data_IF_926442442318
#
_entry.id   IF_926442442318
#
_cell.length_a   1.000
_cell.length_b   1.000
_cell.length_c   1.000
_cell.angle_alpha   90.00
_cell.angle_beta   90.00
_cell.angle_gamma   90.00
#
_symmetry.space_group_name_H-M   'P 1'
#
loop_
_entity.id
_entity.type
_entity.pdbx_description
1 polymer ?
#
# COMPACT_ATOMS: atom_id res chain seq x y z
N UNK A 1 -1.28 18.07 -7.27
CA UNK A 1 -0.94 18.23 -5.85
C UNK A 1 -1.71 16.75 -5.15
N UNK A 2 -0.57 16.31 -4.68
CA UNK A 2 -1.08 14.99 -4.45
C UNK A 2 -2.15 14.40 -3.15
N UNK A 3 -3.13 14.74 -3.54
CA UNK A 3 -4.05 14.63 -2.12
C UNK A 3 -3.97 12.98 -1.51
N UNK A 4 -4.15 11.70 -2.97
CA UNK A 4 -3.67 10.54 -2.29
C UNK A 4 -2.39 10.01 -1.98
N UNK A 5 -1.56 11.20 -2.21
CA UNK A 5 -0.20 10.68 -1.66
C UNK A 5 -0.18 10.85 0.14
N UNK A 6 -0.80 12.54 0.25
CA UNK A 6 -0.92 12.99 1.63
C UNK A 6 -1.63 11.54 2.13
N UNK A 7 -3.01 11.73 1.83
CA UNK A 7 -3.60 10.31 2.63
C UNK A 7 -2.36 9.44 3.20
N UNK A 8 -2.08 8.90 2.24
CA UNK A 8 -1.26 7.34 2.22
C UNK A 8 0.07 7.97 3.30
N UNK A 9 0.75 9.04 3.33
CA UNK A 9 1.82 9.60 4.27
C UNK A 9 0.89 9.54 5.64
N UNK A 10 -0.38 10.05 5.67
CA UNK A 10 -0.91 9.90 7.22
C UNK A 10 -1.23 8.74 7.78
N UNK A 11 -1.50 7.40 6.79
CA UNK A 11 -1.83 6.17 6.94
C UNK A 11 -0.67 5.39 7.26
N UNK A 12 0.83 5.62 6.41
CA UNK A 12 1.80 4.88 6.71
C UNK A 12 2.24 5.36 8.30
N UNK A 13 2.33 6.89 8.75
CA UNK A 13 2.92 7.22 10.10
C UNK A 13 1.83 6.34 10.80
N UNK A 14 0.44 5.97 10.94
CA UNK A 14 0.42 5.12 11.66
C UNK A 14 0.09 3.89 11.83
N UNK A 15 0.45 3.29 10.61
CA UNK A 15 1.05 1.73 10.37
C UNK A 15 2.37 1.35 11.28
N UNK A 16 3.29 2.76 10.93
CA UNK A 16 4.31 2.39 11.67
C UNK A 16 4.35 1.96 13.09
N UNK A 17 3.76 2.85 13.48
CA UNK A 17 3.51 3.15 14.91
C UNK A 17 2.53 1.92 15.49
N UNK A 18 1.63 0.97 15.14
CA UNK A 18 1.14 0.14 15.42
C UNK A 18 1.52 -1.03 15.08
N UNK A 19 1.76 -1.95 15.91
CA UNK A 19 3.09 -3.11 16.53
C UNK A 19 2.01 -4.19 15.67
N UNK A 20 0.51 -3.88 15.21
CA UNK A 20 -0.53 -4.97 14.89
C UNK A 20 -0.71 -4.75 13.15
N UNK A 21 -0.51 -3.67 12.99
CA UNK A 21 -0.68 -3.57 11.13
C UNK A 21 1.06 -3.99 11.27
N UNK A 22 1.54 -3.36 12.05
CA UNK A 22 3.43 -3.87 11.28
C UNK A 22 3.35 -5.53 11.80
N UNK A 23 2.46 -6.20 11.87
CA UNK A 23 2.51 -7.83 11.93
C UNK A 23 2.38 -8.57 10.75
N UNK A 24 1.03 -7.78 9.62
CA UNK A 24 1.03 -8.07 8.39
C UNK A 24 2.19 -8.55 7.38
N UNK A 25 3.21 -7.42 7.90
CA UNK A 25 4.53 -7.95 6.98
C UNK A 25 5.52 -8.56 7.40
N UNK A 26 5.43 -9.60 8.45
CA UNK A 26 5.69 -10.90 8.82
C UNK A 26 4.78 -12.22 8.25
N UNK A 27 5.85 -12.67 7.38
CA UNK A 27 5.30 -14.16 6.90
C UNK A 27 6.26 -15.42 7.76
N UNK A 28 5.35 -16.14 7.71
CA UNK A 28 6.53 -17.41 7.97
C UNK A 28 6.59 -18.14 6.82
N UNK A 29 7.75 -18.64 6.72
CA UNK A 29 8.38 -19.49 5.78
C UNK A 29 9.44 -20.62 6.57
N UNK A 30 9.06 -22.02 6.30
CA UNK A 30 9.39 -23.15 7.20
C UNK A 30 9.71 -23.25 8.17
N UNK A 31 8.83 -22.70 8.87
CA UNK A 31 8.28 -22.23 10.31
C UNK A 31 9.27 -21.38 11.13
N UNK A 32 9.98 -20.69 9.87
CA UNK A 32 10.86 -19.14 10.40
C UNK A 32 9.39 -18.32 10.41
N UNK A 33 9.69 -16.65 11.10
CA UNK A 33 9.01 -15.84 10.63
C UNK A 33 9.82 -14.85 10.17
N UNK A 34 9.86 -14.27 8.39
CA UNK A 34 10.39 -13.54 7.68
C UNK A 34 9.90 -12.36 7.72
N UNK A 35 10.91 -11.26 7.83
CA UNK A 35 9.94 -9.85 7.74
C UNK A 35 9.59 -10.07 5.52
N UNK A 36 8.11 -9.27 5.38
CA UNK A 36 7.90 -9.70 3.76
C UNK A 36 8.73 -8.18 3.66
N UNK A 37 9.34 -8.25 2.35
CA UNK A 37 9.67 -7.06 1.80
C UNK A 37 8.91 -6.64 0.11
N UNK A 38 8.70 -5.74 0.31
CA UNK A 38 7.75 -5.12 -0.74
C UNK A 38 8.04 -3.85 -1.63
N UNK A 39 7.83 -3.46 -2.66
CA UNK A 39 7.51 -1.91 -3.12
C UNK A 39 6.42 -2.55 -3.95
N UNK A 40 5.84 -1.02 -3.88
CA UNK A 40 4.24 -0.79 -4.59
C UNK A 40 5.05 0.75 -5.74
N UNK A 41 4.75 0.38 -6.86
CA UNK A 41 5.46 1.96 -7.72
C UNK A 41 3.79 2.05 -7.52
N UNK A 42 3.75 3.38 -7.23
CA UNK A 42 1.83 4.26 -8.11
C UNK A 42 2.20 4.88 -9.16
N UNK A 43 1.45 4.97 -10.14
CA UNK A 43 1.40 6.03 -11.10
C UNK A 43 -0.22 6.14 -11.59
N UNK A 44 -0.08 7.00 -10.22
CA UNK A 44 -1.51 7.75 -10.55
C UNK A 44 -1.95 8.67 -11.51
N UNK A 45 -3.65 8.92 -11.94
CA UNK A 45 -3.27 9.56 -13.25
C UNK A 45 -3.29 11.14 -12.78
N UNK A 46 -2.79 12.23 -13.80
CA UNK A 46 -2.34 13.46 -13.10
C UNK A 46 -1.60 13.61 -11.82
N UNK A 47 -1.44 12.98 -11.11
CA UNK A 47 -0.42 12.73 -10.08
C UNK A 47 1.21 12.46 -10.20
N UNK A 48 2.30 12.71 -9.79
CA UNK A 48 3.64 12.52 -9.79
C UNK A 48 3.69 11.28 -9.41
N UNK A 49 4.64 10.59 -9.86
CA UNK A 49 4.80 9.08 -9.54
C UNK A 49 5.35 8.85 -7.93
N UNK A 50 4.69 7.95 -7.53
CA UNK A 50 5.33 7.62 -5.72
C UNK A 50 5.96 5.84 -5.52
N UNK A 51 6.48 5.84 -4.64
CA UNK A 51 6.69 4.31 -4.19
C UNK A 51 7.25 4.10 -2.98
N UNK A 52 6.19 2.97 -2.50
CA UNK A 52 5.94 2.25 -1.29
C UNK A 52 7.21 1.37 -0.99
N UNK A 53 8.41 1.72 -0.24
CA UNK A 53 8.62 0.48 0.00
C UNK A 53 8.55 -0.16 1.60
N UNK A 54 8.23 -1.65 1.77
CA UNK A 54 8.42 -2.00 3.03
C UNK A 54 9.65 -2.74 3.74
N UNK A 55 9.99 -2.60 4.35
CA UNK A 55 11.23 -3.23 4.96
C UNK A 55 11.33 -3.26 7.02
N UNK A 56 11.63 -4.42 7.52
CA UNK A 56 11.80 -4.50 8.83
C UNK A 56 10.39 -4.08 9.10
N UNK A 57 8.88 -4.43 8.61
CA UNK A 57 7.74 -4.08 9.05
C UNK A 57 7.75 -2.80 9.09
N UNK A 58 8.50 -1.70 8.23
CA UNK A 58 8.22 0.06 8.13
C UNK A 58 7.86 0.13 6.66
N UNK A 59 7.10 0.75 6.42
CA UNK A 59 6.54 1.32 5.22
C UNK A 59 7.21 2.55 5.19
N UNK A 60 8.06 2.88 3.86
CA UNK A 60 7.89 4.23 3.53
C UNK A 60 8.01 4.56 2.01
N UNK A 61 7.56 6.37 1.86
CA UNK A 61 7.22 6.79 0.68
C UNK A 61 8.31 7.06 0.33
N UNK A 62 8.28 7.07 -1.10
CA UNK A 62 9.26 7.91 -1.71
C UNK A 62 8.56 8.59 -2.85
N UNK A 63 9.19 9.48 -3.40
CA UNK A 63 8.97 9.85 -4.49
C UNK A 63 9.75 9.71 -6.05
N UNK A 64 8.95 9.98 -6.72
CA UNK A 64 9.95 8.91 -8.43
C UNK A 64 9.48 8.02 -8.65
N UNK A 65 10.47 7.20 -9.58
CA UNK A 65 9.99 5.57 -10.40
C UNK A 65 11.11 4.91 -9.68
N UNK A 66 10.55 3.78 -9.03
CA UNK A 66 11.17 2.71 -8.97
C UNK A 66 11.37 1.60 -10.07
N UNK A 67 12.37 1.37 -11.01
CA UNK A 67 12.19 0.61 -11.81
C UNK A 67 12.10 -1.00 -11.89
N UNK A 68 12.67 -1.68 -10.82
CA UNK A 68 12.61 -2.58 -9.89
C UNK A 68 11.64 -2.95 -8.89
N UNK A 69 10.26 -2.29 -9.44
CA UNK A 69 9.23 -2.24 -8.04
C UNK A 69 9.10 -3.75 -8.50
N UNK A 70 8.27 -4.25 -7.34
CA UNK A 70 7.61 -5.58 -6.90
C UNK A 70 6.26 -5.46 -7.64
N UNK A 71 5.59 -4.47 -7.56
CA UNK A 71 4.05 -4.00 -7.94
C UNK A 71 4.11 -3.05 -8.16
N UNK A 72 3.64 -2.64 -9.47
CA UNK A 72 3.00 -1.71 -10.41
C UNK A 72 2.09 -1.39 -10.54
N UNK A 73 0.79 0.03 -9.69
CA UNK A 73 -0.07 -0.21 -9.70
C UNK A 73 -0.34 1.31 -11.02
N UNK A 74 -1.54 1.32 -11.65
CA UNK A 74 -1.81 2.40 -12.08
C UNK A 74 -3.40 3.11 -11.90
N UNK A 75 -4.26 4.37 -11.71
CA UNK A 75 -5.06 4.54 -11.76
C UNK A 75 -5.54 5.94 -11.37
N UNK A 76 -6.67 5.97 -10.65
CA UNK A 76 -7.59 6.86 -10.26
C UNK A 76 -7.16 7.24 -9.05
N UNK A 77 -6.50 8.56 -8.40
CA UNK A 77 -6.53 9.11 -7.34
C UNK A 77 -7.13 9.12 -6.19
N UNK A 78 -8.48 9.31 -6.50
CA UNK A 78 -9.64 9.11 -6.17
C UNK A 78 -10.24 8.23 -5.63
N UNK A 79 -9.48 7.04 -5.88
CA UNK A 79 -10.03 5.21 -4.92
C UNK A 79 -8.77 5.37 -4.36
N UNK A 80 -7.69 5.89 -3.97
CA UNK A 80 -6.67 5.48 -3.00
C UNK A 80 -6.99 6.44 -1.80
N UNK A 81 -7.68 7.82 -2.18
CA UNK A 81 -8.71 8.65 -1.45
C UNK A 81 -9.62 7.63 -0.33
N UNK A 82 -10.33 7.20 -1.01
CA UNK A 82 -11.65 6.35 -0.07
C UNK A 82 -11.06 5.54 0.53
N UNK A 83 -10.16 4.57 -0.20
CA UNK A 83 -9.18 3.47 0.59
C UNK A 83 -8.73 3.94 1.76
N UNK A 84 -8.35 5.13 1.74
CA UNK A 84 -7.87 5.73 3.24
C UNK A 84 -8.44 6.11 4.07
N UNK A 85 -9.64 6.88 3.69
CA UNK A 85 -10.80 7.14 4.25
C UNK A 85 -11.95 6.47 4.69
N UNK A 86 -11.47 4.76 4.33
CA UNK A 86 -11.92 4.03 5.28
C UNK A 86 -13.21 3.22 4.32
N UNK A 87 -13.88 4.05 2.69
CA UNK A 87 -14.57 3.86 2.53
C UNK A 87 -14.54 2.87 1.19
N UNK A 88 -13.73 2.01 1.26
CA UNK A 88 -12.75 0.98 -0.01
C UNK A 88 -11.79 0.05 0.35
N UNK A 89 -11.26 -0.71 -0.03
CA UNK A 89 -10.44 -0.94 -0.41
C UNK A 89 -9.69 -1.44 -2.00
N UNK A 90 -8.61 -1.88 -1.76
CA UNK A 90 -7.81 -2.26 -2.88
C UNK A 90 -8.79 -3.08 -3.90
N UNK A 91 -9.03 -4.38 -3.39
CA UNK A 91 -9.73 -5.21 -3.89
C UNK A 91 -11.07 -4.90 -4.47
N UNK A 92 -11.54 -3.61 -3.98
CA UNK A 92 -12.69 -3.38 -4.85
C UNK A 92 -12.59 -2.19 -5.80
N UNK A 93 -11.34 -1.26 -5.45
CA UNK A 93 -11.16 -0.60 -6.65
C UNK A 93 -10.47 -1.37 -7.66
N UNK A 94 -9.73 -2.43 -7.82
CA UNK A 94 -9.17 -3.33 -8.78
C UNK A 94 -10.82 -4.36 -9.71
N UNK A 95 -11.48 -4.41 -8.99
CA UNK A 95 -12.58 -4.89 -9.81
C UNK A 95 -13.11 -4.38 -10.33
N UNK A 96 -13.81 -2.94 -9.69
CA UNK A 96 -13.95 -1.77 -10.25
C UNK A 96 -13.58 -1.25 -11.64
N UNK A 97 -12.53 -1.44 -11.90
CA UNK A 97 -11.48 -1.27 -12.89
C UNK A 97 -10.92 0.54 -12.69
N UNK A 98 -10.82 0.67 -11.21
CA UNK A 98 -10.57 2.49 -10.81
C UNK A 98 -8.87 2.38 -10.69
N UNK A 99 -8.23 1.15 -10.33
CA UNK A 99 -6.88 0.53 -9.79
C UNK A 99 -6.88 -0.64 -10.57
N UNK A 100 -5.30 -0.88 -11.18
CA UNK A 100 -5.05 -1.82 -11.94
C UNK A 100 -3.49 -2.12 -11.88
N UNK A 101 -3.29 -3.65 -11.41
CA UNK A 101 -2.02 -4.03 -11.09
C UNK A 101 -1.60 -4.07 -12.53
N UNK A 102 -0.47 -3.28 -12.73
CA UNK A 102 0.39 -3.59 -13.71
C UNK A 102 1.20 -4.46 -13.83
N UNK A 103 2.20 -4.78 -12.44
CA UNK A 103 3.06 -5.97 -12.56
C UNK A 103 2.67 -6.29 -10.84
N UNK A 104 2.76 -7.88 -10.63
CA UNK A 104 2.74 -7.95 -9.41
C UNK A 104 1.76 -9.31 -9.21
N UNK A 105 1.26 -8.98 -8.03
CA UNK A 105 0.12 -10.16 -7.47
C UNK A 105 -1.15 -9.24 -6.99
N UNK A 106 -2.31 -9.55 -7.13
CA UNK A 106 -3.05 -8.55 -6.32
C UNK A 106 -3.14 -9.29 -4.64
N UNK A 107 -2.61 -10.20 -4.41
CA UNK A 107 -2.23 -10.96 -2.79
C UNK A 107 -1.36 -10.28 -2.46
N UNK A 108 -0.29 -9.69 -2.87
CA UNK A 108 0.28 -8.90 -2.00
C UNK A 108 -0.17 -7.33 -2.01
N UNK A 109 -1.26 -6.79 -2.91
CA UNK A 109 -2.08 -5.88 -2.62
C UNK A 109 -2.92 -5.53 -1.49
N UNK A 110 -3.23 -7.18 -1.65
CA UNK A 110 -4.56 -7.41 -0.26
C UNK A 110 -3.79 -7.14 0.83
N UNK A 111 -2.21 -8.06 1.30
CA UNK A 111 -1.33 -7.56 2.27
C UNK A 111 -1.30 -6.17 2.81
N UNK A 112 -1.10 -5.26 2.01
CA UNK A 112 -1.07 -3.50 1.85
C UNK A 112 -2.52 -3.15 2.51
N UNK A 113 -3.76 -3.54 1.92
CA UNK A 113 -4.99 -3.69 2.39
C UNK A 113 -4.99 -3.41 3.94
N UNK A 114 -4.82 -5.24 4.29
CA UNK A 114 -4.90 -5.37 5.76
C UNK A 114 -4.21 -4.62 6.72
N UNK A 115 -2.82 -4.57 6.71
CA UNK A 115 -2.31 -3.16 7.13
C UNK A 115 -3.14 -1.76 7.69
N UNK A 116 -3.50 -1.35 6.11
CA UNK A 116 -4.36 -0.14 5.99
C UNK A 116 -5.77 -0.23 7.18
N UNK A 117 -6.36 -1.53 7.09
CA UNK A 117 -7.51 -1.60 7.22
C UNK A 117 -7.48 -1.84 9.11
N UNK A 118 -5.94 -2.27 8.99
CA UNK A 118 -6.22 -2.20 11.00
C UNK A 118 -5.99 -1.02 11.48
N UNK A 119 -4.62 -0.14 10.56
CA UNK A 119 -5.29 1.58 11.26
C UNK A 119 -6.33 2.16 11.47
N UNK A 120 -7.01 1.93 10.34
CA UNK A 120 -8.28 2.34 10.65
C UNK A 120 -9.65 1.98 11.38
N UNK A 121 -9.24 0.46 11.57
CA UNK A 121 -9.88 0.59 13.40
C UNK A 121 -9.04 0.35 14.00
N UNK A 122 -8.32 0.90 14.32
CA UNK A 122 -7.32 1.34 15.75
C UNK A 122 -7.71 2.67 15.82
N UNK A 123 -8.57 2.76 16.69
CA UNK A 123 -9.20 4.52 17.28
C UNK A 123 -8.71 4.32 18.74
#
# INVERSE_FOLDING_TARGET
MGDAKIKLIEIIEKINSNPKAQSVFVTNIAGKDVDWEMSFQFNLDNEEPFFLEIKDQNVSLNDGSKSDANIVMTGDPSAIQRICDGKGDFTHAISREQITVEKGKVMDVIRLTRAITIVLKSK
#
